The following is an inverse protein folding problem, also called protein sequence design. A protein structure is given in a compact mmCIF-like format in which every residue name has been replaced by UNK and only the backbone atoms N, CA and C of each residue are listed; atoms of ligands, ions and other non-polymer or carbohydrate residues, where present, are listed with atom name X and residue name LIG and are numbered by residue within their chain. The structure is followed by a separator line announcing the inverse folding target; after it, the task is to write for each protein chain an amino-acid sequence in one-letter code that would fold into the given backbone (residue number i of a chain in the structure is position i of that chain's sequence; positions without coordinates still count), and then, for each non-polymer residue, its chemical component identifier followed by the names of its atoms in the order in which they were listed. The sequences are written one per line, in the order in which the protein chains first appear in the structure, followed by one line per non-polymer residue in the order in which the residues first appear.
data_IF_935703850715
#
_entry.id   IF_935703850715
#
_cell.length_a   1.000
_cell.length_b   1.000
_cell.length_c   1.000
_cell.angle_alpha   90.00
_cell.angle_beta   90.00
_cell.angle_gamma   90.00
#
_symmetry.space_group_name_H-M   'P 1'
#
loop_
_entity.id
_entity.type
_entity.pdbx_description
1 polymer ?
#
# COMPACT_ATOMS: atom_id res chain seq x y z
N UNK A 1 37.85 4.07 -2.58
CA UNK A 1 36.99 3.01 -2.71
C UNK A 1 36.27 2.69 -1.96
N UNK A 2 35.14 2.46 -1.43
CA UNK A 2 34.28 1.43 -0.66
C UNK A 2 33.91 0.68 -1.30
N UNK A 3 34.10 -0.96 -0.79
CA UNK A 3 34.06 -1.90 -1.11
C UNK A 3 32.59 -2.33 -1.57
N UNK A 4 32.14 -2.52 -3.00
CA UNK A 4 30.81 -2.96 -3.22
C UNK A 4 30.17 -3.62 -2.43
N UNK A 5 29.14 -3.12 -1.84
CA UNK A 5 28.47 -3.64 -0.27
C UNK A 5 27.14 -4.85 -1.00
N UNK A 6 27.70 -6.04 -1.58
CA UNK A 6 27.36 -7.11 -1.58
C UNK A 6 26.24 -7.72 -0.77
N UNK A 7 24.75 -8.24 -1.17
CA UNK A 7 24.15 -9.10 -0.27
C UNK A 7 23.96 -10.23 -0.79
N UNK A 8 23.38 -11.27 -0.13
CA UNK A 8 22.61 -12.59 -0.94
C UNK A 8 21.08 -12.18 -1.42
N UNK A 9 20.99 -13.48 -2.69
CA UNK A 9 19.45 -13.23 -3.18
C UNK A 9 18.65 -13.93 -2.15
N UNK A 10 17.47 -14.07 -2.20
CA UNK A 10 16.21 -14.14 -1.64
C UNK A 10 15.17 -14.93 -2.58
N UNK A 11 15.04 -15.59 -1.72
CA UNK A 11 13.55 -16.49 -2.64
C UNK A 11 11.97 -16.25 -2.19
N UNK A 12 12.15 -15.33 -0.64
CA UNK A 12 10.87 -15.50 0.07
C UNK A 12 10.37 -13.91 0.46
N UNK A 13 9.04 -14.12 -0.04
CA UNK A 13 8.72 -12.25 0.27
C UNK A 13 9.24 -11.34 1.54
N UNK A 14 9.45 -10.25 1.28
CA UNK A 14 9.69 -9.24 0.17
C UNK A 14 10.77 -9.84 -0.37
N UNK A 15 10.34 -9.81 -1.90
CA UNK A 15 12.21 -10.20 -2.64
C UNK A 15 13.31 -9.41 -2.78
N UNK A 16 14.41 -9.31 -3.22
CA UNK A 16 15.18 -8.00 -3.40
C UNK A 16 14.78 -7.02 -4.31
N UNK A 17 13.87 -7.38 -5.32
CA UNK A 17 13.30 -6.21 -5.65
C UNK A 17 12.24 -6.83 -5.78
N UNK A 18 11.09 -5.56 -5.68
CA UNK A 18 9.10 -5.97 -5.25
C UNK A 18 9.11 -4.60 -5.52
N UNK A 19 7.78 -5.13 -5.98
CA UNK A 19 6.38 -4.08 -6.26
C UNK A 19 5.08 -3.18 -4.97
N UNK A 20 5.16 -1.88 -4.99
CA UNK A 20 4.31 -2.00 -3.89
C UNK A 20 2.50 -2.67 -4.36
N UNK A 21 2.08 -2.43 -5.39
CA UNK A 21 0.86 -2.99 -5.56
C UNK A 21 0.15 -2.67 -7.12
N UNK A 22 -0.09 -1.41 -7.29
CA UNK A 22 -0.84 -0.48 -8.49
C UNK A 22 -0.24 -0.31 -9.23
N UNK A 23 -0.48 -0.67 -10.62
CA UNK A 23 -0.43 -0.15 -11.48
C UNK A 23 -1.47 0.93 -12.54
N UNK A 24 -0.61 1.21 -13.48
CA UNK A 24 -1.30 2.56 -14.14
C UNK A 24 -2.52 1.48 -15.16
N UNK A 25 -3.81 2.24 -14.88
CA UNK A 25 -4.82 1.52 -15.45
C UNK A 25 -4.69 2.17 -17.19
N UNK A 26 -5.30 0.37 -17.87
CA UNK A 26 -4.80 0.77 -19.48
C UNK A 26 -6.28 1.56 -19.93
N UNK A 27 -5.77 2.43 -21.21
CA UNK A 27 -6.75 2.99 -22.48
C UNK A 27 -7.83 1.91 -22.09
N UNK A 28 -7.91 0.62 -22.33
CA UNK A 28 -9.23 -0.24 -21.90
C UNK A 28 -9.92 -0.20 -20.96
N UNK A 29 -9.09 -0.62 -19.48
CA UNK A 29 -9.65 -0.33 -18.57
C UNK A 29 -10.73 0.94 -18.38
N UNK A 30 -10.10 1.75 -18.17
CA UNK A 30 -10.55 3.32 -18.48
C UNK A 30 -11.86 3.48 -18.85
N UNK A 31 -11.71 2.77 -20.45
CA UNK A 31 -12.71 2.94 -21.96
C UNK A 31 -13.81 1.87 -21.06
N UNK A 32 -13.66 0.81 -20.59
CA UNK A 32 -14.58 0.04 -19.57
C UNK A 32 -15.49 0.61 -18.90
N UNK A 33 -14.93 1.65 -17.96
CA UNK A 33 -15.35 1.55 -16.95
C UNK A 33 -16.37 3.17 -17.26
N UNK A 34 -15.81 3.64 -18.15
CA UNK A 34 -16.74 4.94 -19.04
C UNK A 34 -18.10 4.33 -19.50
N UNK A 35 -17.73 3.20 -19.81
CA UNK A 35 -19.04 2.51 -20.65
C UNK A 35 -20.06 1.67 -19.50
N UNK A 36 -19.16 1.43 -18.19
CA UNK A 36 -20.48 0.46 -17.60
C UNK A 36 -21.11 1.77 -16.67
N UNK A 37 -20.61 3.07 -16.47
CA UNK A 37 -21.15 3.63 -15.71
C UNK A 37 -22.01 4.93 -16.44
N UNK A 38 -21.85 4.58 -17.86
CA UNK A 38 -23.01 4.86 -18.83
C UNK A 38 -24.42 4.37 -18.95
N UNK A 39 -23.76 2.77 -18.16
CA UNK A 39 -24.99 2.01 -18.39
C UNK A 39 -24.94 1.12 -19.89
N UNK A 40 -23.91 1.30 -20.99
CA UNK A 40 -23.67 0.94 -22.24
C UNK A 40 -22.82 -0.91 -21.96
N UNK A 41 -22.19 -0.98 -20.42
CA UNK A 41 -21.67 -2.32 -20.60
C UNK A 41 -22.50 -3.16 -19.10
N UNK A 42 -23.02 -4.53 -19.05
CA UNK A 42 -22.78 -5.07 -17.34
C UNK A 42 -21.64 -5.09 -17.17
N UNK A 43 -22.15 -5.56 -15.27
CA UNK A 43 -21.04 -5.70 -14.48
C UNK A 43 -20.37 -6.80 -15.23
N UNK A 44 -21.01 -7.80 -15.81
CA UNK A 44 -20.21 -9.26 -16.37
C UNK A 44 -19.38 -8.72 -17.15
N UNK A 45 -19.78 -7.91 -17.91
CA UNK A 45 -18.85 -7.25 -19.12
C UNK A 45 -17.77 -6.48 -18.61
N UNK A 46 -17.75 -6.00 -17.84
CA UNK A 46 -16.75 -5.29 -16.96
C UNK A 46 -15.89 -6.03 -16.38
N UNK A 47 -16.23 -6.81 -15.56
CA UNK A 47 -15.21 -7.78 -15.03
C UNK A 47 -14.90 -9.18 -16.25
N UNK A 48 -15.36 -8.95 -16.93
CA UNK A 48 -14.31 -10.19 -18.55
C UNK A 48 -13.40 -9.00 -19.10
N UNK A 49 -13.31 -8.07 -18.87
CA UNK A 49 -12.51 -6.62 -19.21
C UNK A 49 -11.60 -6.63 -18.63
N UNK A 50 -11.81 -6.73 -16.98
CA UNK A 50 -11.02 -6.60 -15.96
C UNK A 50 -10.16 -7.67 -15.60
N UNK A 51 -11.07 -8.90 -16.24
CA UNK A 51 -9.81 -10.35 -16.19
C UNK A 51 -8.93 -10.29 -17.32
N UNK A 52 -8.97 -9.45 -18.77
CA UNK A 52 -8.15 -9.87 -19.87
C UNK A 52 -7.17 -8.52 -19.54
N UNK A 53 -7.51 -7.26 -18.96
CA UNK A 53 -6.13 -6.75 -18.37
C UNK A 53 -5.53 -7.16 -17.51
N UNK A 54 -5.57 -7.55 -16.34
CA UNK A 54 -5.01 -8.47 -15.05
C UNK A 54 -4.58 -9.29 -15.85
N UNK A 55 -4.27 -10.23 -16.83
CA UNK A 55 -3.97 -11.60 -17.20
C UNK A 55 -3.22 -10.73 -18.21
N UNK A 56 -2.77 -9.68 -19.04
CA UNK A 56 -2.21 -9.27 -19.74
C UNK A 56 -1.16 -8.60 -18.65
N UNK A 57 -1.41 -7.83 -17.33
CA UNK A 57 -0.50 -7.11 -16.72
C UNK A 57 0.66 -8.50 -15.68
N UNK A 58 -0.05 -9.48 -15.69
CA UNK A 58 0.30 -10.49 -15.11
C UNK A 58 1.45 -10.70 -15.84
N UNK A 59 0.89 -11.48 -17.32
CA UNK A 59 2.20 -12.12 -18.31
C UNK A 59 3.32 -10.66 -18.32
N UNK A 60 2.99 -9.52 -18.07
CA UNK A 60 4.33 -8.63 -18.29
C UNK A 60 4.94 -8.86 -16.92
N UNK A 61 4.69 -8.49 -15.66
CA UNK A 61 5.24 -8.81 -14.88
C UNK A 61 6.17 -10.06 -14.44
N UNK A 62 5.36 -11.11 -15.15
CA UNK A 62 6.44 -12.42 -15.21
C UNK A 62 7.47 -12.57 -16.11
N UNK A 63 7.23 -12.25 -17.19
CA UNK A 63 8.35 -11.82 -18.38
C UNK A 63 9.27 -10.82 -17.84
N UNK A 64 8.56 -10.04 -17.17
CA UNK A 64 10.18 -8.85 -16.40
C UNK A 64 10.68 -9.71 -15.64
N UNK A 65 10.44 -10.54 -15.07
CA UNK A 65 11.04 -11.46 -13.66
C UNK A 65 10.90 -11.71 -12.61
N UNK A 66 9.62 -10.57 -11.96
CA UNK A 66 8.70 -10.03 -11.20
C UNK A 66 8.59 -11.96 -9.96
N UNK A 67 9.02 -11.94 -8.92
CA UNK A 67 9.18 -13.23 -8.43
C UNK A 67 7.36 -13.51 -7.53
N UNK A 68 6.93 -12.02 -7.16
CA UNK A 68 5.34 -12.20 -7.20
C UNK A 68 4.66 -10.98 -7.67
N UNK A 69 3.83 -11.41 -8.20
CA UNK A 69 2.64 -10.45 -9.25
C UNK A 69 1.62 -9.94 -7.96
N UNK A 70 0.75 -8.63 -9.04
CA UNK A 70 -0.37 -8.45 -8.25
C UNK A 70 -1.45 -8.20 -9.68
N UNK A 71 -2.50 -7.75 -9.50
CA UNK A 71 -3.84 -7.72 -10.07
C UNK A 71 -3.59 -5.80 -10.53
N UNK A 72 -2.62 -5.29 -9.87
CA UNK A 72 -2.16 -4.03 -10.28
C UNK A 72 -3.18 -3.06 -9.53
N UNK A 73 -4.22 -3.62 -9.08
CA UNK A 73 -5.43 -2.83 -8.25
C UNK A 73 -6.42 -2.02 -9.70
N UNK A 74 -6.60 -3.38 -10.82
CA UNK A 74 -6.95 -2.74 -11.44
C UNK A 74 -8.84 -2.85 -11.22
N UNK A 75 -9.17 -3.50 -10.30
CA UNK A 75 -11.00 -3.63 -10.23
C UNK A 75 -11.24 -2.62 -9.36
N UNK A 76 -10.28 -1.58 -8.90
CA UNK A 76 -10.68 -0.47 -7.47
C UNK A 76 -10.45 0.37 -8.25
N UNK A 77 -11.78 1.36 -7.56
CA UNK A 77 -12.14 2.70 -8.32
C UNK A 77 -10.97 3.37 -6.72
N UNK A 78 -10.98 3.40 -5.91
CA UNK A 78 -9.69 3.41 -4.70
C UNK A 78 -9.44 2.93 -3.81
N UNK A 79 -8.05 2.53 -3.92
CA UNK A 79 -7.53 1.32 -3.27
C UNK A 79 -7.91 1.21 -1.64
N UNK A 80 -8.56 2.21 -0.94
CA UNK A 80 -8.71 1.74 0.22
C UNK A 80 -10.12 1.98 0.58
N UNK A 81 -11.00 2.35 -0.03
CA UNK A 81 -12.27 2.73 0.24
C UNK A 81 -13.09 1.70 -0.48
N UNK A 82 -13.13 0.77 -1.71
CA UNK A 82 -13.38 -0.11 -1.71
C UNK A 82 -13.14 -1.81 -0.78
N UNK A 83 -12.55 -1.61 -0.12
CA UNK A 83 -12.12 -2.62 0.54
C UNK A 83 -13.06 -2.02 2.01
N UNK A 84 -12.58 -0.92 2.55
CA UNK A 84 -13.55 -0.10 3.44
C UNK A 84 -14.94 -0.34 3.51
N UNK A 85 -15.97 -0.16 1.98
CA UNK A 85 -16.91 -0.27 2.29
C UNK A 85 -17.57 -1.73 1.29
N UNK A 86 -16.53 -2.70 1.46
CA UNK A 86 -16.58 -4.07 1.49
C UNK A 86 -16.93 -4.72 3.25
N UNK A 87 -16.61 -3.95 4.42
CA UNK A 87 -16.94 -4.59 5.26
C UNK A 87 -18.43 -4.22 5.51
N UNK A 88 -18.63 -5.19 6.46
CA UNK A 88 -20.27 -4.93 6.84
C UNK A 88 -20.34 -4.03 7.62
N UNK A 89 -21.76 -2.77 7.69
CA UNK A 89 -21.52 -2.05 8.53
C UNK A 89 -21.10 -0.89 8.20
N UNK A 90 -20.56 -0.68 6.97
CA UNK A 90 -19.91 0.68 6.25
C UNK A 90 -21.24 0.93 5.60
N UNK A 91 -21.11 2.03 4.76
CA UNK A 91 -21.67 3.09 4.02
C UNK A 91 -20.92 3.85 3.26
N UNK A 92 -20.66 4.46 1.94
CA UNK A 92 -20.43 5.58 1.37
C UNK A 92 -21.07 6.88 2.21
N UNK A 93 -20.63 7.57 1.69
CA UNK A 93 -20.59 8.52 2.19
C UNK A 93 -20.23 10.00 0.67
N UNK A 94 -20.65 11.20 0.14
CA UNK A 94 -19.89 12.34 -0.52
C UNK A 94 -19.71 13.48 0.38
N UNK A 95 -18.14 13.83 0.16
CA UNK A 95 -17.58 14.77 1.17
C UNK A 95 -18.20 16.11 0.42
N UNK A 96 -18.77 15.99 -0.92
CA UNK A 96 -18.86 17.25 -1.40
C UNK A 96 -19.87 18.06 -1.31
N UNK A 97 -20.74 18.02 0.17
CA UNK A 97 -21.89 18.85 0.39
C UNK A 97 -22.04 20.17 0.49
N UNK A 98 -22.65 20.96 -0.47
CA UNK A 98 -22.34 21.93 -0.84
C UNK A 98 -21.47 22.54 -2.26
N UNK A 99 -21.23 21.98 -2.93
CA UNK A 99 -20.16 22.41 -3.97
C UNK A 99 -21.25 22.68 -5.26
N UNK A 100 -21.33 23.33 -6.19
CA UNK A 100 -21.85 23.33 -7.32
C UNK A 100 -21.41 21.71 -8.17
N UNK A 101 -22.12 21.14 -9.15
CA UNK A 101 -21.93 20.36 -10.04
C UNK A 101 -20.69 20.84 -11.29
N UNK A 102 -20.63 21.66 -11.71
CA UNK A 102 -19.26 22.49 -12.14
C UNK A 102 -17.98 22.26 -11.40
N UNK A 103 -18.26 22.22 -10.13
CA UNK A 103 -17.14 22.89 -9.06
C UNK A 103 -15.82 21.22 -9.02
N UNK A 104 -17.14 20.09 -8.76
CA UNK A 104 -16.72 18.88 -8.61
C UNK A 104 -16.08 18.33 -9.69
N UNK A 105 -14.67 18.85 -9.55
CA UNK A 105 -13.35 18.08 -10.57
C UNK A 105 -13.21 17.27 -9.75
N UNK A 106 -13.59 16.77 -8.93
CA UNK A 106 -13.18 15.34 -7.97
C UNK A 106 -14.23 14.66 -7.38
N UNK A 107 -14.32 13.00 -7.36
CA UNK A 107 -15.28 12.41 -6.56
C UNK A 107 -14.57 12.36 -4.98
N UNK A 108 -15.13 13.56 -4.27
CA UNK A 108 -14.69 13.76 -2.83
C UNK A 108 -15.79 12.28 -1.91
N UNK A 109 -15.18 11.44 -2.03
CA UNK A 109 -15.66 10.44 -1.21
C UNK A 109 -15.42 9.93 0.22
N UNK A 110 -16.02 8.94 0.66
CA UNK A 110 -15.32 8.44 2.13
C UNK A 110 -16.28 7.48 2.49
N UNK A 111 -15.98 6.82 3.84
CA UNK A 111 -17.17 5.30 4.14
C UNK A 111 -17.41 6.19 5.69
N UNK A 112 -18.83 5.93 6.43
CA UNK A 112 -19.07 5.72 8.00
C UNK A 112 -19.34 4.31 8.19
N UNK A 113 -19.15 4.20 9.43
CA UNK A 113 -19.58 3.48 10.41
C UNK A 113 -21.39 3.57 10.30
N UNK A 114 -22.05 2.66 10.09
CA UNK A 114 -23.72 2.90 10.32
C UNK A 114 -24.60 1.50 11.01
N UNK A 115 -23.51 0.53 11.37
CA UNK A 115 -23.50 -0.45 12.04
C UNK A 115 -22.41 -1.00 12.69
N UNK A 116 -22.64 -2.15 13.41
CA UNK A 116 -21.50 -3.33 13.95
C UNK A 116 -20.62 -3.67 12.91
N UNK A 117 -19.66 -3.56 12.72
CA UNK A 117 -18.29 -3.51 11.75
C UNK A 117 -18.07 -5.04 11.63
N UNK A 118 -18.52 -6.08 10.92
CA UNK A 118 -18.16 -7.37 10.84
C UNK A 118 -17.26 -7.76 9.26
N UNK A 119 -16.43 -8.89 9.33
CA UNK A 119 -15.54 -9.41 7.81
C UNK A 119 -16.66 -10.39 7.62
N UNK A 120 -17.41 -10.03 5.90
CA UNK A 120 -17.91 -11.15 5.80
C UNK A 120 -17.76 -11.61 4.43
N UNK A 121 -18.89 -11.88 3.02
CA UNK A 121 -17.95 -11.97 1.67
C UNK A 121 -18.10 -10.94 1.31
N UNK A 122 -16.57 -10.44 1.66
CA UNK A 122 -15.92 -9.11 0.96
C UNK A 122 -15.32 -10.00 -0.47
N UNK A 123 -15.91 -8.77 -0.82
CA UNK A 123 -15.46 -8.89 -2.82
C UNK A 123 -14.06 -9.16 -2.89
N UNK A 124 -13.08 -8.40 -2.68
CA UNK A 124 -11.70 -9.00 -2.71
C UNK A 124 -11.01 -10.49 -2.26
N UNK A 125 -11.94 -11.21 -1.72
CA UNK A 125 -11.45 -12.47 -1.26
C UNK A 125 -11.52 -13.36 -2.74
N UNK A 126 -13.28 -12.89 -3.49
CA UNK A 126 -13.09 -13.78 -4.37
C UNK A 126 -12.24 -13.47 -5.47
N UNK A 127 -11.95 -12.05 -5.41
CA UNK A 127 -10.72 -11.36 -6.72
C UNK A 127 -9.73 -11.59 -6.68
N UNK A 128 -9.27 -12.19 -5.13
CA UNK A 128 -7.73 -12.82 -4.74
C UNK A 128 -7.60 -14.44 -5.57
N UNK A 129 -8.81 -15.00 -5.41
CA UNK A 129 -9.02 -16.46 -5.89
C UNK A 129 -8.69 -16.24 -7.29
N UNK A 130 -9.48 -15.54 -8.15
CA UNK A 130 -9.15 -15.13 -9.49
C UNK A 130 -7.97 -14.56 -10.16
N UNK A 131 -7.02 -14.01 -8.93
CA UNK A 131 -5.47 -13.24 -9.45
C UNK A 131 -4.76 -14.55 -8.98
N UNK A 132 -4.99 -15.08 -8.39
CA UNK A 132 -3.92 -16.62 -8.00
C UNK A 132 -4.18 -17.45 -9.04
N UNK A 133 -5.62 -17.82 -9.85
CA UNK A 133 -5.66 -18.86 -10.66
C UNK A 133 -5.28 -18.30 -11.71
N UNK A 134 -5.29 -17.12 -12.30
CA UNK A 134 -4.32 -16.06 -13.41
C UNK A 134 -2.90 -16.18 -13.23
N UNK A 135 -1.77 -16.13 -11.71
CA UNK A 135 -0.84 -16.20 -11.91
C UNK A 135 -0.33 -17.26 -11.93
N UNK A 136 -1.15 -18.35 -11.32
CA UNK A 136 -0.60 -19.67 -11.89
C UNK A 136 0.38 -20.26 -10.36
N UNK A 137 1.62 -20.56 -11.01
CA UNK A 137 2.59 -20.81 -9.89
C UNK A 137 3.50 -19.71 -9.51
N UNK A 138 3.08 -18.55 -10.18
CA UNK A 138 3.60 -17.39 -9.55
C UNK A 138 2.64 -16.72 -7.83
N UNK A 139 3.61 -16.39 -7.49
CA UNK A 139 3.27 -16.08 -5.73
C UNK A 139 2.24 -14.53 -6.45
N UNK A 140 1.14 -14.49 -5.62
CA UNK A 140 -0.06 -13.33 -5.71
C UNK A 140 0.60 -12.42 -4.85
N UNK A 141 0.64 -11.22 -4.80
CA UNK A 141 0.83 -10.31 -3.67
C UNK A 141 -0.88 -9.96 -3.63
N UNK A 142 -1.20 -9.78 -2.39
CA UNK A 142 -2.59 -8.77 -2.02
C UNK A 142 -1.95 -7.44 -1.24
N UNK A 143 -3.48 -6.64 -1.99
CA UNK A 143 -2.28 -5.10 -1.02
C UNK A 143 -4.16 -5.24 -0.61
N UNK A 144 -4.49 -4.47 0.92
CA UNK A 144 -5.58 -4.12 1.73
C UNK A 144 -5.19 -2.68 2.44
N UNK A 145 -5.68 -1.89 2.68
CA UNK A 145 -5.68 -0.84 3.43
C UNK A 145 -5.63 -1.01 5.10
N UNK A 146 -4.53 -0.28 5.59
CA UNK A 146 -4.50 -0.84 7.25
C UNK A 146 -5.50 -0.65 7.75
N UNK A 147 -5.72 -1.22 9.23
CA UNK A 147 -6.52 -1.53 10.38
C UNK A 147 -6.66 0.04 11.19
N UNK A 148 -5.24 0.54 11.20
CA UNK A 148 -5.06 2.14 11.40
C UNK A 148 -5.47 3.14 10.77
N UNK A 149 -5.52 2.99 9.39
CA UNK A 149 -6.06 4.03 8.64
C UNK A 149 -7.42 3.86 8.31
N UNK A 150 -8.07 2.92 8.44
CA UNK A 150 -9.63 2.64 8.55
C UNK A 150 -10.17 3.50 10.14
N UNK A 151 -9.05 2.94 10.83
CA UNK A 151 -9.67 4.23 12.17
C UNK A 151 -9.54 5.50 11.85
N UNK A 152 -8.11 5.79 11.30
CA UNK A 152 -7.92 7.02 11.00
C UNK A 152 -8.99 8.08 9.80
N UNK A 153 -9.44 7.25 8.94
CA UNK A 153 -10.37 8.02 8.23
C UNK A 153 -11.84 8.17 8.57
N UNK A 154 -12.11 7.15 9.35
CA UNK A 154 -13.51 7.04 10.61
C UNK A 154 -13.58 7.93 11.05
N UNK A 155 -12.49 8.55 11.96
CA UNK A 155 -12.21 9.87 13.12
C UNK A 155 -12.44 10.84 12.36
N UNK A 156 -12.48 11.02 11.41
CA UNK A 156 -13.08 12.38 10.54
C UNK A 156 -14.62 12.16 9.68
N UNK A 157 -14.78 11.31 9.80
CA UNK A 157 -16.57 11.08 9.34
C UNK A 157 -17.43 10.52 10.44
N UNK A 158 -17.12 10.28 11.80
CA UNK A 158 -18.10 10.65 12.66
C UNK A 158 -19.08 9.53 12.72
N UNK A 159 -19.17 8.86 14.19
CA UNK A 159 -19.66 7.49 13.99
C UNK A 159 -20.45 7.59 15.71
N UNK A 160 -21.58 7.24 15.22
CA UNK A 160 -22.78 7.09 16.55
C UNK A 160 -22.88 5.77 17.02
N UNK A 161 -22.61 4.56 15.99
CA UNK A 161 -22.56 3.57 16.74
C UNK A 161 -21.96 3.13 17.74
N UNK A 162 -20.22 3.21 17.94
CA UNK A 162 -19.49 2.25 19.29
C UNK A 162 -19.86 3.72 20.19
N UNK A 163 -19.95 2.93 21.16
CA UNK A 163 -19.48 4.18 22.73
C UNK A 163 -18.24 4.62 23.02
N UNK A 164 -17.12 3.69 22.74
CA UNK A 164 -15.73 4.75 22.92
C UNK A 164 -14.67 3.66 21.92
N UNK A 165 -13.66 4.05 21.79
CA UNK A 165 -12.70 4.25 20.95
C UNK A 165 -12.19 2.64 20.77
N UNK A 166 -12.12 1.84 22.77
CA UNK A 166 -11.85 0.61 22.61
C UNK A 166 -12.18 -0.43 21.97
N UNK A 167 -13.45 -0.16 22.06
CA UNK A 167 -14.91 -0.87 21.78
C UNK A 167 -14.51 -1.21 19.81
N UNK A 168 -14.65 -0.22 19.17
CA UNK A 168 -14.04 -0.08 18.03
C UNK A 168 -13.08 -0.68 17.80
N UNK A 169 -11.52 -0.24 18.42
CA UNK A 169 -10.60 -1.03 18.03
C UNK A 169 -10.84 -2.36 18.03
N UNK A 170 -11.42 -2.84 19.02
CA UNK A 170 -11.85 -4.53 19.21
C UNK A 170 -12.65 -4.72 18.01
N UNK A 171 -13.38 -4.47 17.23
CA UNK A 171 -13.92 -4.80 16.52
C UNK A 171 -13.36 -4.63 14.73
N UNK A 172 -12.35 -3.93 15.36
CA UNK A 172 -11.51 -3.82 13.93
C UNK A 172 -10.46 -4.49 13.79
N UNK A 173 -9.54 -4.63 14.93
CA UNK A 173 -8.97 -5.76 14.96
C UNK A 173 -10.06 -7.15 14.32
N UNK A 174 -10.91 -7.49 14.84
CA UNK A 174 -11.57 -9.18 14.65
C UNK A 174 -11.70 -8.94 13.47
N UNK A 175 -12.37 -7.45 12.40
CA UNK A 175 -12.63 -7.45 11.02
C UNK A 175 -11.52 -8.27 10.35
N UNK A 176 -9.80 -7.41 10.88
CA UNK A 176 -8.58 -7.73 10.11
C UNK A 176 -8.50 -9.05 10.60
N UNK A 177 -8.39 -9.96 11.57
CA UNK A 177 -8.06 -11.08 11.79
C UNK A 177 -9.03 -11.95 10.90
N UNK A 178 -10.63 -11.73 10.90
CA UNK A 178 -10.94 -12.24 10.01
C UNK A 178 -10.76 -12.42 8.62
N UNK A 179 -10.43 -11.18 7.93
CA UNK A 179 -9.72 -10.85 6.64
C UNK A 179 -8.83 -11.94 6.67
N UNK A 180 -7.85 -11.84 7.13
CA UNK A 180 -6.10 -12.00 7.09
C UNK A 180 -6.27 -13.60 7.07
N UNK A 181 -7.16 -13.95 7.97
CA UNK A 181 -7.64 -15.70 7.44
C UNK A 181 -8.17 -16.35 6.28
N UNK A 182 -9.48 -15.14 5.96
CA UNK A 182 -10.45 -15.16 4.56
C UNK A 182 -9.37 -14.90 3.89
N UNK A 183 -8.57 -14.31 2.95
CA UNK A 183 -7.15 -14.56 2.49
C UNK A 183 -6.52 -15.16 2.27
N UNK A 184 -5.76 -15.90 3.95
CA UNK A 184 -5.31 -16.74 3.46
C UNK A 184 -5.86 -18.66 3.38
N UNK A 185 -6.95 -18.55 3.65
CA UNK A 185 -7.82 -19.69 3.02
C UNK A 185 -8.21 -19.95 1.75
N UNK A 186 -8.25 -18.71 1.45
CA UNK A 186 -8.02 -18.25 -0.55
C UNK A 186 -6.58 -19.07 -1.04
N UNK A 187 -5.30 -18.87 -0.41
CA UNK A 187 -4.53 -19.24 -1.03
C UNK A 187 -3.34 -18.11 -0.89
N UNK A 188 -3.38 -16.85 -0.35
CA UNK A 188 -2.65 -15.46 -0.03
C UNK A 188 -1.62 -15.91 1.11
N UNK A 189 -0.58 -15.86 0.42
CA UNK A 189 1.15 -15.59 1.14
C UNK A 189 1.77 -14.76 1.33
N UNK A 190 1.12 -13.69 0.96
CA UNK A 190 1.91 -12.51 0.48
C UNK A 190 1.05 -11.78 0.56
N UNK A 191 0.66 -10.82 2.03
CA UNK A 191 -0.30 -9.82 1.98
C UNK A 191 0.88 -8.67 2.75
N UNK A 192 0.02 -7.35 1.95
CA UNK A 192 0.82 -6.28 1.97
C UNK A 192 -0.91 -5.00 2.93
N UNK A 193 -0.46 -4.26 4.09
CA UNK A 193 -1.44 -3.71 4.57
C UNK A 193 -0.99 -1.99 4.31
N UNK A 194 -1.68 -1.39 3.74
CA UNK A 194 -1.04 -0.13 3.12
C UNK A 194 -1.80 1.06 3.42
N UNK A 195 -0.99 1.92 4.35
CA UNK A 195 -1.20 3.03 5.42
C UNK A 195 -0.42 4.18 4.94
N UNK A 196 -1.44 5.20 4.88
CA UNK A 196 -1.10 6.50 5.16
C UNK A 196 -0.98 7.38 6.51
N UNK A 197 -1.33 6.84 7.06
CA UNK A 197 -1.58 7.33 8.54
C UNK A 197 -0.41 8.08 9.18
N UNK A 198 0.26 6.79 8.95
CA UNK A 198 1.58 6.90 9.42
C UNK A 198 2.51 8.52 8.56
N UNK A 199 2.25 9.07 7.35
CA UNK A 199 2.76 9.97 6.80
C UNK A 199 2.01 11.59 7.57
N UNK A 200 1.19 11.29 7.94
CA UNK A 200 0.29 12.45 9.16
C UNK A 200 1.00 12.34 10.04
N UNK A 201 1.46 10.78 10.60
CA UNK A 201 1.99 11.19 12.14
C UNK A 201 3.33 11.62 11.93
N UNK A 202 4.26 11.51 10.86
CA UNK A 202 5.98 11.71 10.64
C UNK A 202 5.62 13.31 10.33
N UNK A 203 4.66 14.32 9.78
CA UNK A 203 4.61 15.42 9.30
C UNK A 203 4.09 16.64 10.69
N UNK A 204 5.19 17.42 10.78
CA UNK A 204 4.96 18.17 12.31
C UNK A 204 3.80 19.57 12.14
N UNK A 205 3.43 19.72 10.66
CA UNK A 205 1.95 20.50 10.36
C UNK A 205 0.99 19.52 11.05
N UNK A 206 0.74 18.05 10.72
CA UNK A 206 0.04 17.28 11.27
C UNK A 206 -0.51 16.73 12.12
N UNK A 207 0.63 16.68 13.08
CA UNK A 207 0.84 16.71 14.67
C UNK A 207 0.13 17.60 15.05
N UNK A 208 0.52 19.10 14.53
CA UNK A 208 -0.13 20.51 15.22
C UNK A 208 -1.35 20.64 15.22
N UNK A 209 -1.82 20.01 14.29
CA UNK A 209 -3.25 19.90 14.11
C UNK A 209 -4.20 18.75 15.01
N UNK A 210 -3.50 17.52 14.87
CA UNK A 210 -3.86 16.66 15.68
C UNK A 210 -3.94 17.07 17.55
N UNK A 211 -3.28 18.09 17.30
CA UNK A 211 -3.00 18.67 19.17
C UNK A 211 -4.07 19.56 19.07
N UNK A 212 -4.54 20.22 17.94
CA UNK A 212 -5.27 21.33 18.00
C UNK A 212 -7.04 20.89 18.42
N UNK A 213 -6.76 19.63 17.87
CA UNK A 213 -8.11 18.78 18.36
C UNK A 213 -8.33 17.81 19.11
N UNK A 214 -7.54 18.23 20.52
CA UNK A 214 -7.36 17.28 21.44
C UNK A 214 -6.85 15.97 21.65
N UNK A 215 -6.26 15.56 20.16
CA UNK A 215 -5.41 13.87 20.05
C UNK A 215 -4.23 14.20 20.22
N UNK A 216 -3.36 13.46 20.87
CA UNK A 216 -2.26 13.54 21.13
C UNK A 216 -1.48 12.52 20.02
N UNK A 217 -1.01 13.17 19.20
CA UNK A 217 -0.26 12.00 18.04
C UNK A 217 0.82 11.22 18.47
N UNK A 218 1.19 10.60 19.68
CA UNK A 218 2.30 10.10 20.23
C UNK A 218 1.65 8.84 20.86
N UNK A 219 0.47 9.32 21.73
CA UNK A 219 -0.06 8.00 21.84
C UNK A 219 -1.21 7.64 20.39
N UNK A 220 -1.49 8.30 20.05
CA UNK A 220 -1.91 7.66 18.49
C UNK A 220 -1.14 7.07 17.85
N UNK A 221 0.04 7.44 17.67
CA UNK A 221 0.98 5.84 16.70
C UNK A 221 1.35 4.95 18.12
N UNK A 222 1.58 5.09 19.30
CA UNK A 222 1.10 3.60 19.89
C UNK A 222 0.62 3.02 19.54
N UNK A 223 -1.04 3.41 19.69
CA UNK A 223 -2.71 2.89 19.74
C UNK A 223 -2.60 2.08 18.02
N UNK A 224 -2.08 2.82 17.14
CA UNK A 224 -1.90 2.14 15.76
C UNK A 224 -0.92 0.66 15.74
N UNK A 225 0.69 0.95 16.51
CA UNK A 225 1.28 0.01 16.15
C UNK A 225 0.80 -1.30 17.09
N UNK A 226 -0.27 -0.73 18.33
CA UNK A 226 -1.43 -2.19 19.01
C UNK A 226 -2.17 -2.60 17.88
N UNK A 227 -3.01 -1.67 17.21
CA UNK A 227 -4.00 -2.26 16.51
C UNK A 227 -3.36 -2.91 15.10
N UNK A 228 -2.49 -2.53 14.69
CA UNK A 228 -1.82 -2.99 13.78
C UNK A 228 -1.15 -4.60 13.95
N UNK A 229 -0.18 -4.82 15.41
CA UNK A 229 -0.46 -5.30 16.22
C UNK A 229 -1.18 -6.61 16.33
N UNK A 230 -1.90 -6.42 17.00
CA UNK A 230 -3.65 -7.65 17.17
C UNK A 230 -4.40 -7.81 16.06
N UNK A 231 -4.11 -6.75 15.12
CA UNK A 231 -4.95 -7.04 13.89
C UNK A 231 -4.66 -8.72 13.28
N UNK A 232 -3.17 -8.63 13.72
CA UNK A 232 -2.28 -9.38 12.23
C UNK A 232 -2.27 -10.63 13.24
N UNK A 233 -2.29 -11.01 14.71
CA UNK A 233 -1.73 -11.69 15.87
C UNK A 233 -2.24 -12.78 15.11
N UNK A 234 -1.77 -14.18 15.51
CA UNK A 234 -1.99 -15.50 14.93
C UNK A 234 -2.13 -15.59 13.47
N UNK A 235 -1.25 -14.75 12.48
CA UNK A 235 -1.53 -14.66 11.03
C UNK A 235 -0.63 -16.63 11.38
N UNK A 236 -1.04 -16.78 10.53
CA UNK A 236 -0.34 -18.54 9.73
C UNK A 236 1.59 -17.91 9.66
N UNK A 237 2.00 -19.40 10.01
CA UNK A 237 3.65 -19.00 9.64
C UNK A 237 4.27 -18.65 8.41
N UNK A 238 3.40 -19.06 7.64
CA UNK A 238 4.02 -18.80 5.69
C UNK A 238 3.05 -18.03 5.22
N UNK A 239 2.37 -16.91 5.98
CA UNK A 239 2.04 -15.97 5.50
C UNK A 239 2.84 -14.53 5.55
N UNK A 240 3.30 -14.00 4.50
CA UNK A 240 4.33 -12.94 5.11
C UNK A 240 3.34 -11.61 4.96
N UNK A 241 3.26 -10.33 6.01
CA UNK A 241 2.59 -9.48 6.27
C UNK A 241 3.60 -8.21 5.90
N UNK A 242 3.49 -7.47 4.98
CA UNK A 242 4.30 -5.78 4.84
C UNK A 242 3.65 -5.05 5.42
N UNK A 243 3.87 -4.21 5.65
CA UNK A 243 3.32 -2.79 6.11
C UNK A 243 3.92 -1.99 5.10
N UNK A 244 3.04 -1.10 3.78
CA UNK A 244 3.38 -0.10 2.81
C UNK A 244 3.31 1.11 3.84
N UNK A 245 3.88 2.05 4.25
CA UNK A 245 4.19 3.73 4.58
C UNK A 245 4.07 4.69 4.07
N UNK A 246 2.83 4.80 3.33
CA UNK A 246 2.55 5.56 2.07
C UNK A 246 2.97 7.17 2.72
N UNK A 247 3.37 8.48 1.88
CA UNK A 247 3.31 9.91 2.35
C UNK A 247 2.41 10.24 1.45
N UNK A 248 1.10 9.61 0.81
CA UNK A 248 0.22 9.94 -0.32
C UNK A 248 1.05 10.35 -1.83
N UNK A 249 0.32 9.79 -3.11
CA UNK A 249 0.94 10.06 -4.21
C UNK A 249 -0.51 9.51 -5.00
N UNK A 250 -1.47 10.63 -4.57
CA UNK A 250 -2.64 11.19 -5.68
C UNK A 250 -1.99 11.88 -6.58
N UNK A 251 -2.39 11.92 -7.64
CA UNK A 251 -1.73 11.86 -9.35
C UNK A 251 -0.44 12.91 -8.79
N UNK A 252 0.26 12.47 -8.24
CA UNK A 252 1.95 12.60 -8.15
C UNK A 252 2.29 13.46 -6.95
N UNK A 253 1.08 13.83 -6.09
CA UNK A 253 0.84 14.85 -4.97
C UNK A 253 0.92 14.01 -3.77
N UNK A 254 1.51 14.73 -2.66
CA UNK A 254 1.82 14.26 -1.25
C UNK A 254 1.17 15.20 -0.49
N UNK A 255 0.12 14.16 1.05
CA UNK A 255 -0.56 15.18 1.98
C UNK A 255 0.43 15.48 3.05
N UNK A 256 1.62 14.70 3.16
CA UNK A 256 2.57 14.61 4.09
C UNK A 256 4.14 14.82 3.77
N UNK A 257 4.68 16.00 4.58
CA UNK A 257 6.36 16.01 4.68
C UNK A 257 7.19 15.79 5.45
N UNK A 258 8.38 15.01 5.91
CA UNK A 258 8.97 14.81 7.07
C UNK A 258 9.65 13.23 6.97
N UNK A 259 10.78 13.20 7.11
CA UNK A 259 11.51 12.11 7.69
C UNK A 259 11.21 11.23 8.56
N UNK A 260 11.01 9.80 9.04
CA UNK A 260 10.42 8.99 9.98
C UNK A 260 11.04 8.93 11.53
N UNK A 261 11.76 9.77 11.77
CA UNK A 261 11.91 9.94 13.23
C UNK A 261 10.97 10.31 13.93
N UNK A 262 9.30 10.81 13.48
CA UNK A 262 8.68 11.27 14.54
C UNK A 262 8.11 10.08 15.26
N UNK A 263 8.25 8.92 14.71
CA UNK A 263 7.42 7.71 14.78
C UNK A 263 8.55 6.31 14.66
N UNK A 264 9.42 6.58 14.17
CA UNK A 264 10.71 5.88 14.07
C UNK A 264 10.99 4.71 15.32
N UNK A 265 11.10 5.05 16.25
CA UNK A 265 11.29 4.10 17.82
C UNK A 265 10.04 3.48 17.45
N UNK A 266 9.08 3.82 17.72
CA UNK A 266 7.43 2.96 17.82
C UNK A 266 6.98 2.47 16.91
N UNK A 267 7.14 2.49 15.64
CA UNK A 267 6.72 2.01 14.33
C UNK A 267 7.93 0.97 14.23
N UNK A 268 8.73 1.11 14.08
CA UNK A 268 10.21 0.07 13.90
C UNK A 268 10.35 -0.83 14.62
N UNK A 269 10.31 -0.37 15.80
CA UNK A 269 10.89 -0.87 16.99
C UNK A 269 9.61 -1.95 17.51
N UNK A 270 8.56 -1.52 17.41
CA UNK A 270 7.33 -2.38 18.01
C UNK A 270 6.30 -3.00 16.97
N UNK A 271 6.53 -2.45 15.80
CA UNK A 271 5.55 -3.34 15.04
C UNK A 271 5.75 -4.54 14.27
N UNK A 272 5.04 -5.76 14.61
CA UNK A 272 5.75 -7.42 14.19
C UNK A 272 4.97 -7.66 12.73
N UNK A 273 5.19 -6.74 11.79
CA UNK A 273 4.87 -7.13 10.86
C UNK A 273 6.47 -7.49 10.14
N UNK A 274 6.37 -8.37 8.66
CA UNK A 274 7.72 -8.95 8.20
C UNK A 274 8.78 -8.19 7.73
N UNK A 275 7.71 -7.07 6.90
CA UNK A 275 8.62 -6.20 6.31
C UNK A 275 8.09 -4.52 6.35
N UNK A 276 8.66 -3.53 6.23
CA UNK A 276 8.08 -2.28 5.99
C UNK A 276 8.64 -1.91 4.14
N UNK A 277 7.48 -1.41 3.12
CA UNK A 277 7.76 -0.95 2.11
C UNK A 277 7.84 0.95 2.77
N UNK A 278 9.23 1.42 2.36
CA UNK A 278 9.50 3.02 2.55
C UNK A 278 9.58 3.97 1.63
N UNK A 279 9.12 5.34 1.59
CA UNK A 279 8.92 6.54 0.82
C UNK A 279 10.69 6.57 0.68
N UNK A 280 11.58 6.61 -0.02
CA UNK A 280 13.11 7.51 0.07
C UNK A 280 13.15 8.32 -1.24
N UNK A 281 12.58 8.61 -2.12
CA UNK A 281 12.69 9.29 -3.80
C UNK A 281 13.15 10.54 -3.62
N UNK A 282 13.15 10.88 -2.79
CA UNK A 282 13.56 12.59 -3.13
C UNK A 282 14.23 13.24 -1.28
N UNK A 283 14.66 14.07 -1.07
CA UNK A 283 15.56 14.83 -0.08
C UNK A 283 14.19 14.76 0.87
N UNK A 284 13.05 15.24 0.69
CA UNK A 284 11.96 15.55 1.47
C UNK A 284 11.41 14.92 2.94
N UNK A 285 11.77 13.14 2.01
CA UNK A 285 11.34 11.98 2.47
C UNK A 285 12.53 11.52 3.81
N UNK A 286 13.49 12.59 3.75
CA UNK A 286 13.99 12.22 4.90
C UNK A 286 15.13 11.66 4.98
N UNK A 287 16.52 11.39 5.88
CA UNK A 287 17.47 10.61 5.99
C UNK A 287 17.12 8.99 6.51
N UNK A 288 18.29 8.39 6.35
CA UNK A 288 17.84 6.80 7.09
C UNK A 288 18.20 6.46 8.55
N UNK A 289 18.85 7.68 9.16
CA UNK A 289 19.06 7.33 10.67
C UNK A 289 17.44 6.68 11.24
N UNK A 290 16.38 7.21 11.18
CA UNK A 290 15.17 6.39 11.87
C UNK A 290 15.20 4.77 11.52
N UNK A 291 16.14 4.61 10.02
CA UNK A 291 16.06 3.03 10.68
C UNK A 291 16.72 2.18 11.55
N UNK A 292 17.83 2.86 12.16
CA UNK A 292 18.41 2.17 13.15
C UNK A 292 17.37 1.92 14.36
N UNK A 293 16.46 1.68 14.64
CA UNK A 293 15.10 1.56 15.56
C UNK A 293 14.63 -0.01 14.49
N UNK A 294 15.04 -0.38 13.21
CA UNK A 294 14.81 -1.65 12.60
C UNK A 294 15.14 -3.11 13.43
N UNK A 295 14.04 -3.99 13.84
CA UNK A 295 14.69 -4.94 14.46
C UNK A 295 14.99 -6.29 12.99
N UNK A 296 14.31 -7.55 13.11
CA UNK A 296 14.53 -8.29 12.38
C UNK A 296 13.86 -8.30 10.67
N UNK A 297 12.99 -7.21 10.82
CA UNK A 297 11.97 -7.18 9.65
C UNK A 297 12.92 -6.70 8.48
N UNK A 298 12.45 -6.96 7.00
CA UNK A 298 13.02 -6.54 5.99
C UNK A 298 12.59 -5.06 5.69
N UNK A 299 13.34 -3.99 5.10
CA UNK A 299 13.20 -2.86 4.45
C UNK A 299 13.05 -2.89 2.67
N UNK A 300 12.25 -3.05 2.96
CA UNK A 300 11.74 -2.39 0.79
C UNK A 300 12.45 -1.07 0.87
N UNK A 301 13.22 -0.34 0.15
CA UNK A 301 13.93 0.97 -0.12
C UNK A 301 13.25 1.46 -1.15
N UNK A 302 11.98 2.24 -1.54
CA UNK A 302 11.72 2.84 -2.08
C UNK A 302 12.41 4.44 -2.55
N UNK A 303 12.99 3.62 -3.84
CA UNK A 303 13.96 4.27 -4.24
C UNK A 303 13.65 5.22 -5.64
N UNK A 304 12.58 4.31 -6.34
CA UNK A 304 12.68 5.14 -7.76
C UNK A 304 11.16 5.91 -7.80
N UNK A 305 11.13 7.04 -8.31
CA UNK A 305 9.66 8.33 -7.89
C UNK A 305 9.10 7.15 -9.39
N UNK A 306 7.67 6.94 -9.01
CA UNK A 306 6.36 6.54 -9.03
C UNK A 306 5.61 7.90 -9.74
N UNK A 307 6.12 9.24 -9.91
CA UNK A 307 5.34 10.60 -9.79
C UNK A 307 5.59 11.18 -11.35
N UNK A 308 6.78 10.87 -11.73
CA UNK A 308 6.78 11.47 -13.02
C UNK A 308 7.71 10.65 -13.51
N UNK A 309 7.78 10.85 -14.80
CA UNK A 309 8.46 10.25 -15.92
C UNK A 309 10.30 10.58 -15.80
N UNK A 310 10.87 10.08 -16.84
CA UNK A 310 12.05 9.43 -16.73
C UNK A 310 12.88 9.17 -15.78
N UNK A 311 13.92 8.32 -15.80
CA UNK A 311 14.62 7.53 -15.26
C UNK A 311 15.76 7.91 -14.25
N UNK A 312 15.97 6.91 -12.75
CA UNK A 312 16.87 7.62 -11.82
C UNK A 312 18.17 7.21 -12.57
N UNK A 313 19.35 7.66 -11.70
CA UNK A 313 20.99 7.12 -12.13
C UNK A 313 20.89 5.55 -11.16
N UNK A 314 21.16 4.69 -11.86
CA UNK A 314 21.23 3.44 -11.16
C UNK A 314 22.45 3.40 -10.21
N UNK A 315 23.41 4.25 -10.63
CA UNK A 315 24.64 4.20 -9.47
C UNK A 315 24.55 4.92 -8.10
N UNK A 316 23.06 6.63 -8.45
CA UNK A 316 22.80 7.43 -7.36
C UNK A 316 21.96 5.84 -6.38
N UNK A 317 21.15 4.96 -7.10
CA UNK A 317 20.21 4.24 -5.97
C UNK A 317 21.23 3.29 -5.74
N UNK A 318 22.60 2.38 -6.48
CA UNK A 318 23.19 1.62 -5.44
C UNK A 318 24.20 2.19 -4.01
N UNK A 319 24.16 3.90 -4.44
CA UNK A 319 25.05 4.56 -3.32
C UNK A 319 23.66 4.39 -2.55
N UNK A 320 22.59 5.20 -2.75
CA UNK A 320 21.87 4.81 -1.58
C UNK A 320 21.40 3.72 -0.99
N UNK A 321 21.28 2.61 -1.16
CA UNK A 321 21.55 1.21 -0.64
C UNK A 321 22.59 1.10 0.22
N UNK A 322 23.66 1.95 -0.33
CA UNK A 322 24.81 1.27 0.32
C UNK A 322 25.01 2.87 1.75
N UNK A 323 24.37 3.45 1.92
CA UNK A 323 24.12 4.36 2.65
C UNK A 323 23.25 3.69 3.80
N UNK A 324 22.25 3.09 3.20
CA UNK A 324 21.22 2.38 4.19
C UNK A 324 21.70 1.38 4.50
N UNK A 325 22.49 0.74 3.45
CA UNK A 325 23.69 -0.79 4.81
C UNK A 325 24.54 -0.47 5.84
N UNK A 326 24.89 1.20 5.70
CA UNK A 326 25.75 1.45 7.16
C UNK A 326 25.03 1.08 8.25
N UNK A 327 23.64 1.29 8.36
CA UNK A 327 22.49 1.19 9.67
C UNK A 327 21.58 -0.01 9.66
N UNK A 328 21.61 -0.33 8.81
CA UNK A 328 20.85 -2.11 8.37
C UNK A 328 20.99 -2.83 7.26
N UNK A 329 21.69 -4.08 8.23
CA UNK A 329 22.68 -5.09 7.22
C UNK A 329 21.70 -5.48 6.12
N UNK A 330 22.82 -5.18 4.66
CA UNK A 330 22.49 -5.36 3.45
C UNK A 330 21.51 -6.51 3.13
N UNK A 331 21.37 -7.53 4.17
CA UNK A 331 20.23 -8.68 3.55
C UNK A 331 19.03 -8.70 4.65
N UNK A 332 18.95 -7.35 4.95
CA UNK A 332 17.77 -7.07 5.26
C UNK A 332 17.11 -5.97 4.56
N UNK A 333 17.96 -5.69 3.41
CA UNK A 333 17.76 -4.38 2.70
C UNK A 333 16.52 -5.28 1.07
N UNK A 334 15.76 -4.19 0.94
CA UNK A 334 15.36 -4.85 -0.94
C UNK A 334 15.39 -3.46 -1.48
N UNK A 335 15.06 -3.43 -2.85
CA UNK A 335 14.69 -2.14 -3.57
C UNK A 335 13.51 -2.42 -4.34
N UNK A 336 12.27 -1.60 -4.66
CA UNK A 336 11.17 -0.88 -5.05
C UNK A 336 11.22 0.30 -5.21
N UNK A 337 9.92 0.44 -6.39
CA UNK A 337 9.49 2.05 -6.83
C UNK A 337 9.03 2.59 -5.21
N UNK A 338 9.16 3.95 -4.73
CA UNK A 338 8.36 4.54 -3.78
C UNK A 338 6.84 4.20 -3.17
N UNK A 339 5.92 4.22 -4.30
CA UNK A 339 4.80 3.65 -4.01
C UNK A 339 4.14 3.28 -5.32
N UNK A 340 2.82 2.58 -5.38
CA UNK A 340 2.51 1.77 -6.42
C UNK A 340 2.50 2.87 -7.83
N UNK A 341 2.33 2.50 -8.73
CA UNK A 341 2.46 3.67 -10.14
C UNK A 341 0.80 4.05 -10.21
N UNK A 342 -0.42 3.71 -9.24
CA UNK A 342 -1.58 4.80 -9.50
C UNK A 342 -2.62 5.03 -8.29
N UNK A 343 -2.76 5.60 -7.64
CA UNK A 343 -3.26 5.65 -6.41
C UNK A 343 -4.85 6.03 -6.22
N UNK A 344 -5.34 6.39 -7.89
CA UNK A 344 -6.34 6.55 -8.72
C UNK A 344 -6.49 5.74 -9.82
N UNK A 345 -7.59 5.95 -10.32
CA UNK A 345 -8.08 5.72 -11.43
C UNK A 345 -7.36 6.73 -12.81
N UNK A 346 -7.63 7.39 -12.40
CA UNK A 346 -6.43 9.01 -13.27
C UNK A 346 -4.95 8.57 -13.23
N UNK A 347 -4.31 7.84 -12.45
CA UNK A 347 -3.07 7.34 -12.03
C UNK A 347 -2.62 8.47 -12.06
N UNK A 348 -1.05 8.22 -12.28
CA UNK A 348 0.51 9.46 -12.42
C UNK A 348 0.88 9.51 -13.33
N UNK A 349 1.30 11.04 -13.22
CA UNK A 349 2.06 11.44 -14.59
C UNK A 349 3.03 10.45 -15.25
N UNK A 350 3.43 9.51 -15.64
CA UNK A 350 4.00 8.90 -16.41
C UNK A 350 3.32 8.03 -17.18
N UNK A 351 3.68 7.47 -18.45
CA UNK A 351 3.60 6.52 -19.50
C UNK A 351 3.36 4.86 -19.01
N UNK A 352 2.86 3.98 -19.61
CA UNK A 352 3.13 3.10 -19.48
C UNK A 352 4.45 2.47 -19.65
N UNK A 353 4.87 2.15 -20.56
CA UNK A 353 6.52 2.34 -20.86
C UNK A 353 7.54 2.72 -20.20
N UNK A 354 7.24 4.74 -19.35
CA UNK A 354 8.54 4.47 -18.39
C UNK A 354 8.02 3.73 -17.04
N UNK A 355 7.14 3.56 -16.70
CA UNK A 355 6.30 2.62 -15.67
C UNK A 355 7.46 1.26 -15.98
N UNK A 356 7.31 0.78 -17.20
CA UNK A 356 8.14 -0.76 -17.42
C UNK A 356 9.93 -0.48 -17.00
N UNK A 357 10.19 1.01 -17.62
CA UNK A 357 11.24 1.28 -17.59
C UNK A 357 12.04 0.92 -16.50
N UNK A 358 10.91 1.63 -15.34
CA UNK A 358 11.26 1.65 -13.93
C UNK A 358 11.58 0.41 -13.29
N UNK A 359 10.34 -0.48 -13.53
CA UNK A 359 10.38 -1.60 -13.34
C UNK A 359 11.82 -2.88 -13.71
N UNK A 360 12.21 -2.32 -14.67
CA UNK A 360 14.12 -3.24 -15.61
C UNK A 360 15.14 -2.01 -14.66
N UNK A 361 15.12 -0.88 -14.38
CA UNK A 361 15.81 -0.37 -13.52
C UNK A 361 16.00 -1.19 -12.17
N UNK A 362 14.86 -1.11 -11.71
CA UNK A 362 14.95 -2.03 -10.16
C UNK A 362 15.23 -3.12 -10.22
N UNK A 363 14.85 -3.89 -11.13
CA UNK A 363 16.02 -5.52 -11.30
C UNK A 363 16.90 -5.65 -11.79
N UNK A 364 17.05 -4.86 -12.42
CA UNK A 364 18.91 -4.54 -12.78
C UNK A 364 19.63 -3.73 -11.90
N UNK A 365 19.38 -3.59 -11.10
CA UNK A 365 19.92 -2.90 -10.17
C UNK A 365 19.92 -3.90 -8.68
N UNK A 366 19.06 -4.40 -8.24
CA UNK A 366 18.79 -5.75 -7.39
C UNK A 366 19.72 -6.78 -7.43
N UNK A 367 19.47 -6.96 -9.14
CA UNK A 367 20.55 -8.19 -9.62
C UNK A 367 22.16 -7.96 -9.03
N UNK A 368 22.46 -6.72 -9.31
CA UNK A 368 23.98 -6.45 -9.37
C UNK A 368 24.04 -6.09 -8.11
N UNK A 369 23.13 -5.76 -7.23
CA UNK A 369 23.78 -5.19 -5.54
C UNK A 369 23.53 -6.83 -4.63
N UNK A 370 22.69 -7.91 -5.41
CA UNK A 370 22.26 -8.84 -4.06
C UNK A 370 22.92 -10.23 -5.33
N UNK A 371 23.89 -10.75 -4.91
CA UNK A 371 24.02 -11.67 -6.18
C UNK A 371 24.33 -13.57 -5.54
#
# INVERSE_FOLDING_TARGET
MISPVHGSKRNTPPFRYDIVGSFLRTEALKAARSLHLQGEITDRQLHEIENAEISKLLEQEKALGLKAVTDGEFRRSWWHLDFFLGINGTQKISLDQGRSAKEAVQRAESFRIVGKITFGGHPMVGQFVELQQMAGDTLAKMTIPSPALFHFVESYNGNEIYPDRETLFRDIIQVYQDAIRAFYEAGCRYLQLDDTTWGTLCSGRHRAHLRSRGIDPDQLAQDYVRLINESIAGRPVDMTIALHVCRGNFRSTWFAAGGYEPVAEVLFSQAEVDAFFLEYDNERSGDFAPLRFIRDQQVVLGLVTTKHGGLESKEQIIARIEEAAQIVPIDQLCLSAQCGFASTEEGNMLTEEEQWDKLRLIIETADEVWV
#
